data_IF_914370584185
#
_entry.id   IF_914370584185
#
_cell.length_a   1.000
_cell.length_b   1.000
_cell.length_c   1.000
_cell.angle_alpha   90.00
_cell.angle_beta   90.00
_cell.angle_gamma   90.00
#
_symmetry.space_group_name_H-M   'P 1'
#
loop_
_entity.id
_entity.type
_entity.pdbx_description
1 polymer ?
#
# COMPACT_ATOMS: atom_id res chain seq x y z
N UNK A 1 -27.77 -19.16 -19.82
CA UNK A 1 -27.51 -18.33 -18.65
C UNK A 1 -26.07 -17.56 -18.93
N UNK A 2 -26.06 -16.85 -19.36
CA UNK A 2 -25.15 -15.14 -19.02
C UNK A 2 -24.41 -15.18 -17.59
N UNK A 3 -23.30 -15.62 -17.46
CA UNK A 3 -22.55 -15.01 -16.36
C UNK A 3 -22.35 -13.22 -16.43
N UNK A 4 -22.84 -12.92 -15.36
CA UNK A 4 -22.72 -11.17 -15.27
C UNK A 4 -21.26 -10.68 -15.16
N UNK A 5 -20.76 -9.75 -16.14
CA UNK A 5 -19.42 -9.15 -16.18
C UNK A 5 -19.12 -8.33 -14.88
N UNK A 6 -17.92 -8.53 -14.00
CA UNK A 6 -17.76 -7.99 -12.83
C UNK A 6 -17.05 -7.15 -13.43
N UNK A 7 -17.30 -5.56 -14.17
CA UNK A 7 -16.50 -4.64 -14.21
C UNK A 7 -16.21 -4.04 -12.81
N UNK A 8 -15.11 -4.74 -12.44
CA UNK A 8 -14.45 -3.81 -11.23
C UNK A 8 -14.05 -2.45 -12.03
N UNK A 9 -15.10 -1.57 -12.19
CA UNK A 9 -14.64 -0.08 -12.64
C UNK A 9 -14.19 0.93 -11.19
N UNK A 10 -12.86 0.93 -11.96
CA UNK A 10 -12.39 1.81 -10.44
C UNK A 10 -12.61 3.03 -10.86
N UNK A 11 -13.93 3.69 -10.23
CA UNK A 11 -14.41 4.62 -10.19
C UNK A 11 -13.61 6.02 -9.77
N UNK A 12 -12.72 6.40 -10.76
CA UNK A 12 -12.38 8.04 -10.22
C UNK A 12 -13.31 9.14 -10.09
N UNK A 13 -14.04 8.84 -8.70
CA UNK A 13 -15.01 9.89 -8.31
C UNK A 13 -14.62 10.79 -7.76
N UNK A 14 -14.36 12.24 -8.27
CA UNK A 14 -14.03 13.00 -7.62
C UNK A 14 -13.36 13.57 -6.44
N UNK A 15 -12.71 14.93 -7.01
CA UNK A 15 -11.37 15.48 -5.61
C UNK A 15 -12.09 16.48 -4.72
N UNK A 16 -13.26 15.06 -3.78
CA UNK A 16 -12.91 15.80 -2.12
C UNK A 16 -11.74 15.07 -1.60
N UNK A 17 -10.80 16.13 -1.28
CA UNK A 17 -9.34 15.65 -0.34
C UNK A 17 -9.74 14.65 0.57
N UNK A 18 -9.90 13.48 0.43
CA UNK A 18 -9.94 12.45 1.32
C UNK A 18 -8.67 12.24 1.82
N UNK A 19 -8.43 12.68 2.80
CA UNK A 19 -7.27 12.67 3.75
C UNK A 19 -6.71 11.16 3.84
N UNK A 20 -5.67 11.00 3.12
CA UNK A 20 -5.34 9.47 2.75
C UNK A 20 -4.62 9.13 4.24
N UNK A 21 -5.77 7.75 4.37
CA UNK A 21 -5.30 6.69 5.54
C UNK A 21 -4.04 6.96 5.68
N UNK A 22 -3.47 6.90 7.16
CA UNK A 22 -1.97 6.50 7.63
C UNK A 22 -1.56 5.31 7.35
N UNK A 23 -0.50 5.29 6.52
CA UNK A 23 0.30 4.02 6.08
C UNK A 23 0.42 3.18 7.34
N UNK A 24 0.01 1.69 7.12
CA UNK A 24 0.79 0.96 8.15
C UNK A 24 1.98 -0.10 7.90
N UNK A 25 2.26 -0.71 8.68
CA UNK A 25 3.56 -0.96 8.42
C UNK A 25 3.89 -1.85 7.62
N UNK A 26 2.91 -2.88 6.68
CA UNK A 26 3.00 -3.94 5.51
C UNK A 26 2.54 -2.41 4.21
N UNK A 27 1.85 -1.27 3.97
CA UNK A 27 1.85 -0.67 3.52
C UNK A 27 3.26 -0.05 3.27
N UNK A 28 4.17 0.51 4.18
CA UNK A 28 5.15 1.00 3.87
C UNK A 28 6.44 -0.10 3.70
N UNK A 29 5.91 -1.21 3.77
CA UNK A 29 7.41 -2.24 3.61
C UNK A 29 6.72 -2.28 2.00
N UNK A 30 5.35 -2.56 1.46
CA UNK A 30 5.38 -3.16 -0.10
C UNK A 30 5.71 -2.01 -1.00
N UNK A 31 5.43 -0.72 -0.48
CA UNK A 31 5.58 0.75 -1.42
C UNK A 31 7.12 1.34 -1.49
N UNK A 32 8.09 0.32 -0.35
CA UNK A 32 9.15 0.23 -0.39
C UNK A 32 10.04 -0.68 -1.18
N UNK A 33 9.54 -2.02 -1.28
CA UNK A 33 9.54 -3.25 -2.27
C UNK A 33 9.46 -2.70 -3.54
N UNK A 34 8.55 -2.13 -3.78
CA UNK A 34 7.92 -1.41 -5.24
C UNK A 34 8.56 -0.61 -5.69
N UNK A 35 8.89 1.10 -5.11
CA UNK A 35 10.02 1.20 -4.98
C UNK A 35 11.17 0.87 -5.72
N UNK A 36 12.23 -0.25 -4.64
CA UNK A 36 13.47 -0.55 -5.23
C UNK A 36 12.90 -1.63 -6.57
N UNK A 37 11.51 -2.32 -6.60
CA UNK A 37 11.71 -2.63 -8.07
C UNK A 37 11.72 -2.06 -9.06
N UNK A 38 11.18 -0.92 -8.75
CA UNK A 38 10.76 -0.04 -10.08
C UNK A 38 11.89 0.86 -10.13
N UNK A 39 13.01 1.01 -9.17
CA UNK A 39 14.69 1.58 -9.93
C UNK A 39 15.46 0.57 -10.41
N UNK A 40 15.26 -0.79 -10.35
CA UNK A 40 16.19 -1.71 -10.97
C UNK A 40 15.70 -2.43 -12.25
N UNK A 41 14.69 -1.50 -12.38
CA UNK A 41 13.45 -1.70 -13.97
C UNK A 41 14.03 -1.25 -14.91
N UNK A 42 14.61 -1.58 -16.10
CA UNK A 42 14.85 -1.35 -17.00
C UNK A 42 13.29 -0.88 -17.79
N UNK A 43 13.38 0.46 -18.71
CA UNK A 43 12.66 1.23 -19.36
C UNK A 43 11.97 0.18 -19.84
N UNK A 44 12.70 -0.40 -21.11
CA UNK A 44 11.73 -1.00 -21.46
C UNK A 44 11.32 -2.79 -21.20
N UNK A 45 11.27 -2.87 -19.82
CA UNK A 45 10.46 -3.88 -19.92
C UNK A 45 8.89 -3.61 -19.47
N UNK A 46 8.31 -4.80 -19.68
CA UNK A 46 6.47 -4.93 -19.86
C UNK A 46 6.06 -4.80 -18.16
N UNK A 47 4.97 -3.69 -18.07
CA UNK A 47 4.68 -3.69 -16.40
C UNK A 47 4.53 -4.48 -15.60
N UNK A 48 5.12 -5.00 -14.82
CA UNK A 48 4.74 -6.16 -13.90
C UNK A 48 3.08 -5.79 -12.90
N UNK A 49 2.71 -6.86 -12.53
CA UNK A 49 1.59 -6.76 -12.14
C UNK A 49 1.30 -6.72 -10.98
N UNK A 50 0.15 -5.63 -10.42
CA UNK A 50 0.44 -5.54 -9.03
C UNK A 50 -0.03 -6.70 -8.12
N UNK A 51 -1.03 -7.55 -8.61
CA UNK A 51 -1.54 -8.82 -7.93
C UNK A 51 -0.25 -9.74 -7.68
N UNK A 52 0.91 -9.67 -8.75
CA UNK A 52 1.66 -10.64 -8.72
C UNK A 52 3.34 -10.14 -7.37
N UNK A 53 3.17 -8.80 -7.59
CA UNK A 53 4.23 -7.63 -6.88
C UNK A 53 3.36 -8.23 -4.64
N UNK A 54 2.10 -7.77 -4.87
CA UNK A 54 1.30 -7.99 -3.87
C UNK A 54 1.39 -9.26 -2.97
N UNK A 55 1.64 -10.83 -4.03
CA UNK A 55 1.91 -11.88 -3.35
C UNK A 55 2.87 -12.40 -2.95
N UNK A 56 4.31 -11.58 -3.53
CA UNK A 56 5.79 -11.86 -3.53
C UNK A 56 6.11 -11.40 -1.94
N UNK A 57 5.42 -9.76 -2.03
CA UNK A 57 6.09 -8.91 -0.77
C UNK A 57 5.02 -9.55 0.31
N UNK A 58 3.94 -9.93 -0.16
CA UNK A 58 3.07 -11.19 1.45
C UNK A 58 4.13 -12.40 2.26
N UNK A 59 4.78 -12.71 1.05
CA UNK A 59 5.90 -13.84 1.44
C UNK A 59 6.32 -13.52 2.03
N UNK A 60 7.51 -12.40 1.15
CA UNK A 60 8.53 -12.35 2.08
C UNK A 60 8.52 -11.22 2.98
N UNK A 61 7.47 -10.71 3.12
CA UNK A 61 6.36 -10.14 5.00
C UNK A 61 6.92 -11.17 5.76
N UNK A 62 6.15 -12.02 5.43
CA UNK A 62 5.85 -13.66 6.26
C UNK A 62 7.57 -14.05 6.86
N UNK A 63 7.95 -14.47 5.70
CA UNK A 63 9.69 -14.72 6.05
C UNK A 63 10.76 -13.70 7.02
N UNK A 64 10.31 -12.41 6.58
CA UNK A 64 11.44 -11.09 7.13
C UNK A 64 11.19 -11.22 8.99
N UNK A 65 12.22 -10.83 9.35
CA UNK A 65 13.17 -10.90 9.79
C UNK A 65 12.01 -9.53 11.14
N UNK A 66 11.85 -10.08 12.62
CA UNK A 66 11.01 -9.48 13.47
C UNK A 66 12.07 -7.90 13.46
N UNK A 67 12.90 -8.00 13.87
CA UNK A 67 13.24 -6.54 13.97
C UNK A 67 13.23 -5.77 12.45
N UNK A 68 13.27 -6.19 11.64
CA UNK A 68 12.62 -5.42 10.35
C UNK A 68 11.10 -5.05 10.04
N UNK A 69 10.16 -6.31 10.61
CA UNK A 69 9.17 -6.03 11.12
C UNK A 69 8.49 -4.67 12.23
N UNK A 70 9.48 -4.68 12.91
CA UNK A 70 9.32 -3.70 13.83
C UNK A 70 9.93 -2.75 13.93
N UNK A 71 11.00 -2.20 12.88
CA UNK A 71 10.50 -0.88 12.61
C UNK A 71 10.41 -0.32 11.73
N UNK A 72 9.64 -1.57 10.89
CA UNK A 72 8.19 -0.98 9.58
C UNK A 72 7.08 -0.63 10.98
N UNK A 73 6.72 -1.36 12.12
CA UNK A 73 5.61 -1.27 12.69
C UNK A 73 6.23 0.37 13.82
N UNK A 74 7.09 0.46 13.74
CA UNK A 74 7.27 2.26 14.19
C UNK A 74 7.33 3.47 13.34
N UNK A 75 7.49 3.33 12.46
CA UNK A 75 7.73 4.24 11.20
C UNK A 75 5.81 4.00 11.27
N UNK A 76 5.07 3.19 11.30
CA UNK A 76 3.81 3.00 10.89
C UNK A 76 3.03 3.68 12.02
N UNK A 77 3.62 3.44 13.30
CA UNK A 77 2.88 3.91 13.96
C UNK A 77 3.35 5.92 14.62
N UNK A 78 4.40 5.96 13.96
CA UNK A 78 5.02 7.62 13.85
C UNK A 78 3.75 7.63 13.15
N UNK A 79 4.03 7.50 11.55
CA UNK A 79 3.50 8.18 10.72
C UNK A 79 1.72 8.32 11.20
N UNK A 80 1.03 7.06 11.81
CA UNK A 80 -0.18 7.34 12.23
C UNK A 80 -0.56 8.33 13.54
N UNK A 81 0.31 8.83 14.04
CA UNK A 81 0.45 9.55 15.36
C UNK A 81 0.16 11.14 14.53
N UNK A 82 1.40 11.30 13.63
CA UNK A 82 1.11 12.54 12.54
C UNK A 82 0.18 12.98 12.05
N UNK A 83 -0.57 11.70 11.40
CA UNK A 83 -1.64 12.09 11.24
C UNK A 83 -3.18 12.29 11.78
N UNK A 84 -2.70 11.77 12.79
CA UNK A 84 -3.60 12.48 14.15
C UNK A 84 -3.75 13.49 14.13
N UNK A 85 -1.99 14.04 14.78
CA UNK A 85 -1.91 15.28 14.57
C UNK A 85 -2.44 16.25 13.71
N UNK A 86 -2.06 15.70 12.27
CA UNK A 86 -2.38 17.11 11.20
C UNK A 86 -3.83 16.87 11.18
N UNK A 87 -4.20 15.67 11.50
CA UNK A 87 -5.80 15.43 11.21
C UNK A 87 -6.34 15.49 12.78
N UNK A 88 -6.64 15.72 13.76
CA UNK A 88 -7.22 15.41 14.97
C UNK A 88 -9.11 14.92 14.32
N UNK A 89 -9.83 15.80 13.77
CA UNK A 89 -11.08 15.29 13.07
C UNK A 89 -11.00 13.95 12.32
N UNK A 90 -9.88 13.37 11.75
CA UNK A 90 -9.72 12.51 11.05
C UNK A 90 -10.88 11.10 11.48
N UNK A 91 -12.47 11.04 11.22
CA UNK A 91 -12.42 9.58 11.52
C UNK A 91 -12.46 8.92 10.32
N UNK A 92 -11.98 7.61 10.58
CA UNK A 92 -12.30 6.30 9.50
C UNK A 92 -13.79 5.90 9.39
N UNK A 93 -13.87 6.29 7.85
CA UNK A 93 -15.34 5.65 7.09
C UNK A 93 -15.58 4.68 6.11
N UNK A 94 -15.08 3.55 6.57
CA UNK A 94 -15.56 1.98 5.80
C UNK A 94 -16.15 2.35 4.56
#
# INVERSE_FOLDING_TARGET
MPRAPTHRETERDSQQEKIPRPPNAWILYRTDLLNQWKANRSPHEPPSRQSDISRLVSARWKAEDSAIKLEYEKRAAIAKAEHKKRYPDYKYTP
#
